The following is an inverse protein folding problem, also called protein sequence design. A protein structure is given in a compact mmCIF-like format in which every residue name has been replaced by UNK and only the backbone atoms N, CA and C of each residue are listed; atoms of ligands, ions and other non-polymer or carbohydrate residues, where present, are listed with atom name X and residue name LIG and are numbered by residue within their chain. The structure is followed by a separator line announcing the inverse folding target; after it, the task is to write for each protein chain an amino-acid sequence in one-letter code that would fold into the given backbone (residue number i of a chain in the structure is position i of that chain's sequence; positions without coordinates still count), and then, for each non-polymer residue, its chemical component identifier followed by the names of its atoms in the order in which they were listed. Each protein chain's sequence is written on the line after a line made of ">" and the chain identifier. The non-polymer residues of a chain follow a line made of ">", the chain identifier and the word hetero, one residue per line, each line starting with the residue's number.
data_IF_109284337624
#
_entry.id   IF_109284337624
#
_cell.length_a   1.000
_cell.length_b   1.000
_cell.length_c   1.000
_cell.angle_alpha   90.00
_cell.angle_beta   90.00
_cell.angle_gamma   90.00
#
_symmetry.space_group_name_H-M   'P 1'
#
loop_
_entity.id
_entity.type
_entity.pdbx_description
1 polymer ?
#
# COMPACT_ATOMS: atom_id res chain seq x y z
N UNK A 1 -23.32 -3.53 6.09
CA UNK A 1 -22.86 -4.99 5.16
C UNK A 1 -21.66 -4.35 5.05
N UNK A 2 -20.95 -4.74 5.85
CA UNK A 2 -18.97 -4.90 5.68
C UNK A 2 -18.47 -5.51 4.80
N UNK A 3 -18.03 -5.55 3.97
CA UNK A 3 -17.67 -6.04 2.49
C UNK A 3 -16.08 -6.43 3.27
N UNK A 4 -15.62 -7.67 3.74
CA UNK A 4 -13.99 -8.14 3.84
C UNK A 4 -13.64 -7.99 2.52
N UNK A 5 -12.84 -6.62 2.38
CA UNK A 5 -12.22 -6.38 1.69
C UNK A 5 -10.45 -7.37 1.78
N UNK A 6 -10.11 -8.43 0.95
CA UNK A 6 -9.45 -9.16 1.27
C UNK A 6 -8.17 -8.64 -0.03
N UNK A 7 -7.08 -7.92 0.74
CA UNK A 7 -5.78 -7.50 -0.12
C UNK A 7 -5.52 -8.74 -0.94
N UNK A 8 -4.92 -8.39 -2.06
CA UNK A 8 -4.10 -9.51 -2.74
C UNK A 8 -2.47 -8.96 -2.53
N UNK A 9 -2.27 -7.54 -1.70
CA UNK A 9 -1.06 -7.38 -1.33
C UNK A 9 -0.85 -6.50 -0.51
N UNK A 10 0.17 -6.57 0.66
CA UNK A 10 -0.05 -5.77 1.77
C UNK A 10 1.16 -4.87 1.55
N UNK A 11 1.43 -3.85 1.75
CA UNK A 11 2.74 -3.04 1.54
C UNK A 11 2.64 -2.37 3.04
N UNK A 12 3.94 -2.52 3.75
CA UNK A 12 4.19 -1.73 4.71
C UNK A 12 5.30 -0.18 4.24
N UNK A 13 4.95 0.49 4.43
CA UNK A 13 5.52 1.95 4.19
C UNK A 13 5.99 2.46 5.57
N UNK A 14 5.77 2.19 7.02
CA UNK A 14 6.20 2.20 8.47
C UNK A 14 7.14 2.99 8.09
N UNK A 15 7.19 3.58 8.78
CA UNK A 15 8.71 4.71 8.98
C UNK A 15 9.49 5.44 7.95
N UNK A 16 8.88 5.46 6.77
CA UNK A 16 8.89 6.50 5.49
C UNK A 16 8.53 7.75 5.60
N UNK A 17 9.00 8.90 5.40
CA UNK A 17 9.00 10.57 5.12
C UNK A 17 8.45 10.63 3.89
N UNK A 18 7.17 10.90 2.98
CA UNK A 18 7.36 11.68 1.65
C UNK A 18 9.00 12.28 1.39
N UNK A 19 9.41 11.56 -0.09
CA UNK A 19 8.61 10.98 -1.09
C UNK A 19 8.27 9.00 -0.94
N UNK A 20 9.37 8.78 0.03
CA UNK A 20 8.96 7.52 -0.03
C UNK A 20 8.27 6.19 -0.49
N UNK A 21 6.90 6.58 0.34
CA UNK A 21 5.74 5.87 0.44
C UNK A 21 4.97 6.19 -0.95
N UNK A 22 5.13 7.50 -1.29
CA UNK A 22 4.88 7.50 -2.80
C UNK A 22 5.46 6.55 -3.89
N UNK A 23 6.74 6.77 -3.63
CA UNK A 23 7.79 5.75 -4.56
C UNK A 23 7.23 4.44 -4.85
N UNK A 24 7.22 3.71 -3.25
CA UNK A 24 6.92 2.57 -3.01
C UNK A 24 5.75 2.19 -3.42
N UNK A 25 4.72 2.59 -3.25
CA UNK A 25 3.42 2.80 -3.90
C UNK A 25 3.87 2.20 -4.97
N UNK A 26 3.84 3.99 -5.94
CA UNK A 26 4.09 3.67 -7.00
C UNK A 26 4.55 2.81 -8.13
N UNK A 27 5.47 2.33 -7.72
CA UNK A 27 6.32 0.60 -7.75
C UNK A 27 5.17 -0.23 -7.76
N UNK A 28 4.85 -0.82 -6.65
CA UNK A 28 4.38 -1.64 -6.24
C UNK A 28 2.99 -1.56 -7.39
N UNK A 29 2.10 -0.34 -7.52
CA UNK A 29 0.99 -0.29 -8.82
C UNK A 29 1.83 -0.87 -10.01
N UNK A 30 2.69 0.01 -9.97
CA UNK A 30 3.02 -0.51 -11.77
C UNK A 30 3.63 -1.66 -11.87
N UNK A 31 3.37 -3.30 -10.99
CA UNK A 31 3.68 -4.28 -10.94
C UNK A 31 1.88 -5.11 -10.93
N UNK A 32 1.10 -4.49 -10.83
CA UNK A 32 -0.12 -5.01 -10.06
C UNK A 32 -1.11 -4.91 -11.64
N UNK A 33 -1.71 -5.58 -11.67
CA UNK A 33 -3.32 -5.64 -12.74
C UNK A 33 -4.24 -5.14 -12.19
N UNK A 34 -4.97 -4.89 -13.51
CA UNK A 34 -6.03 -4.39 -13.18
C UNK A 34 -6.90 -4.53 -11.73
N UNK A 35 -7.37 -4.39 -10.98
CA UNK A 35 -8.57 -5.03 -10.05
C UNK A 35 -7.95 -6.09 -8.87
N UNK A 36 -6.35 -5.76 -8.82
CA UNK A 36 -6.09 -6.10 -7.35
C UNK A 36 -6.08 -5.23 -6.75
N UNK A 37 -6.04 -5.82 -5.04
CA UNK A 37 -6.33 -5.02 -3.86
C UNK A 37 -5.08 -4.47 -3.58
N UNK A 38 -4.19 -3.73 -3.26
CA UNK A 38 -2.74 -3.06 -1.98
C UNK A 38 -3.91 -2.21 -1.02
N UNK A 39 -3.29 -2.96 -0.17
CA UNK A 39 -3.29 -2.47 1.33
C UNK A 39 -1.92 -2.02 1.48
N UNK A 40 -2.49 -0.41 2.68
CA UNK A 40 -0.73 0.34 2.77
C UNK A 40 -0.66 0.50 4.03
N UNK A 41 0.50 -0.06 4.86
CA UNK A 41 0.42 0.27 6.45
C UNK A 41 1.17 1.39 6.61
N UNK A 42 0.23 2.44 6.81
CA UNK A 42 1.33 3.70 7.22
C UNK A 42 1.03 3.95 8.60
N UNK A 43 2.13 3.48 9.83
CA UNK A 43 2.01 4.04 11.02
C UNK A 43 2.40 5.26 11.16
N UNK A 44 2.27 6.35 11.82
CA UNK A 44 3.22 7.73 12.25
C UNK A 44 4.64 7.28 12.79
N UNK A 45 5.43 8.07 11.82
CA UNK A 45 7.04 8.25 12.22
C UNK A 45 6.60 8.57 13.90
N UNK A 46 7.49 7.83 14.93
CA UNK A 46 7.45 8.61 16.09
C UNK A 46 8.80 9.44 16.53
#
# INVERSE_FOLDING_TARGET
>A
MTENITPDTTLDCKGLSCPMPLLKTKKAIKGMSSGQIITLCQHPIM
#
